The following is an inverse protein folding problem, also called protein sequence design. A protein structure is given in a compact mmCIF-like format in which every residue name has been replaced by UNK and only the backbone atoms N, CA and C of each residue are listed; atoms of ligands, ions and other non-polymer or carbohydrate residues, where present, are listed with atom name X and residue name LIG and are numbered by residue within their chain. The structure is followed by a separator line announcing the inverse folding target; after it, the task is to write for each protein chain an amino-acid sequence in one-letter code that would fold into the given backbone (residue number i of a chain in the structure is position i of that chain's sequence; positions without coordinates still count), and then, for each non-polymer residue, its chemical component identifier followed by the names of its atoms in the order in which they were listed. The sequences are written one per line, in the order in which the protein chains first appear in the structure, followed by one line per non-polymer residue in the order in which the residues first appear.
data_IF_115102691981
#
_entry.id   IF_115102691981
#
_cell.length_a   1.000
_cell.length_b   1.000
_cell.length_c   1.000
_cell.angle_alpha   90.00
_cell.angle_beta   90.00
_cell.angle_gamma   90.00
#
_symmetry.space_group_name_H-M   'P 1'
#
loop_
_entity.id
_entity.type
_entity.pdbx_description
1 polymer ?
#
# COMPACT_ATOMS: atom_id res chain seq x y z
N UNK A 1 18.84 -40.20 35.55
CA UNK A 1 18.14 -40.81 34.60
C UNK A 1 16.60 -40.42 34.93
N UNK A 2 15.93 -40.24 34.43
CA UNK A 2 14.59 -39.86 34.72
C UNK A 2 14.02 -39.67 32.75
N UNK A 3 13.68 -40.59 32.34
CA UNK A 3 12.95 -41.07 30.89
C UNK A 3 11.64 -40.37 30.94
N UNK A 4 11.45 -39.15 30.28
CA UNK A 4 9.92 -38.84 30.21
C UNK A 4 9.19 -39.17 28.13
N UNK A 5 8.66 -39.77 28.76
CA UNK A 5 8.03 -40.58 27.26
C UNK A 5 6.77 -39.61 26.91
N UNK A 6 6.92 -38.89 26.29
CA UNK A 6 5.90 -38.24 25.71
C UNK A 6 4.62 -38.34 24.98
N UNK A 7 3.88 -38.95 25.42
CA UNK A 7 2.51 -39.80 24.74
C UNK A 7 1.65 -38.61 24.20
N UNK A 8 2.21 -37.82 23.18
CA UNK A 8 0.90 -37.20 22.67
C UNK A 8 1.17 -37.15 21.18
N UNK A 9 2.05 -37.76 20.54
CA UNK A 9 1.86 -38.22 18.98
C UNK A 9 0.18 -38.90 18.94
N UNK A 10 -0.80 -38.35 18.92
CA UNK A 10 -2.35 -38.93 18.38
C UNK A 10 -2.28 -37.84 17.28
N UNK A 11 -2.46 -39.04 15.97
CA UNK A 11 -2.66 -38.16 14.58
C UNK A 11 -3.95 -37.78 14.83
N UNK A 12 -4.38 -36.94 14.62
CA UNK A 12 -5.64 -36.47 13.99
C UNK A 12 -5.44 -36.89 12.33
N UNK A 13 -6.40 -37.47 12.33
CA UNK A 13 -6.73 -37.76 10.25
C UNK A 13 -6.83 -36.65 9.76
N UNK A 14 -6.36 -36.17 9.14
CA UNK A 14 -6.62 -34.84 8.14
C UNK A 14 -7.60 -35.20 6.88
N UNK A 15 -8.55 -34.59 6.57
CA UNK A 15 -9.29 -34.94 5.29
C UNK A 15 -8.53 -35.72 4.29
N UNK A 16 -9.03 -36.60 3.82
CA UNK A 16 -8.85 -37.98 2.65
C UNK A 16 -8.21 -37.52 1.87
N UNK A 17 -6.55 -37.85 1.56
CA UNK A 17 -6.28 -37.64 0.17
C UNK A 17 -5.04 -37.77 -0.13
N UNK A 18 -4.15 -36.05 0.47
CA UNK A 18 -2.77 -36.00 0.14
C UNK A 18 -1.90 -35.63 1.39
N UNK A 19 -0.94 -36.79 1.44
CA UNK A 19 -0.20 -36.92 2.63
C UNK A 19 1.02 -35.82 2.40
N UNK A 20 0.74 -34.59 2.82
CA UNK A 20 1.18 -33.81 2.78
C UNK A 20 2.87 -33.81 3.68
N UNK A 21 4.02 -34.80 3.18
CA UNK A 21 5.17 -34.81 4.12
C UNK A 21 5.70 -32.93 4.55
N UNK A 22 5.82 -33.47 5.94
CA UNK A 22 6.13 -31.80 6.59
C UNK A 22 7.69 -31.71 6.02
N UNK A 23 7.90 -30.82 5.13
CA UNK A 23 9.31 -30.23 4.89
C UNK A 23 9.21 -29.55 3.21
N UNK A 24 8.57 -30.35 2.45
CA UNK A 24 8.78 -30.31 1.32
C UNK A 24 7.94 -28.70 0.59
N UNK A 25 8.89 -27.72 -0.12
CA UNK A 25 8.99 -26.54 -0.80
C UNK A 25 8.13 -27.22 -1.73
N UNK A 26 6.54 -27.00 -1.66
CA UNK A 26 6.14 -26.73 -3.15
C UNK A 26 6.59 -25.33 -3.67
N UNK A 27 6.99 -25.21 -5.27
CA UNK A 27 6.49 -23.69 -5.86
C UNK A 27 5.41 -23.06 -6.11
N UNK A 28 4.84 -22.15 -5.02
CA UNK A 28 3.81 -21.64 -4.96
C UNK A 28 3.93 -20.57 -6.37
N UNK A 29 2.69 -20.69 -6.98
CA UNK A 29 2.45 -19.78 -8.02
C UNK A 29 1.44 -18.27 -7.00
N UNK A 30 1.28 -17.24 -8.33
CA UNK A 30 1.05 -15.94 -7.40
C UNK A 30 -0.92 -16.55 -7.02
N UNK A 31 -1.38 -17.19 -8.63
CA UNK A 31 -2.44 -17.82 -7.59
C UNK A 31 -2.91 -18.65 -6.84
N UNK A 32 -1.81 -19.50 -6.38
CA UNK A 32 -1.82 -20.60 -5.04
C UNK A 32 -1.82 -19.90 -3.82
N UNK A 33 -0.78 -18.70 -3.52
CA UNK A 33 -0.78 -17.85 -2.72
C UNK A 33 -2.35 -16.93 -1.92
N UNK A 34 -2.70 -16.29 -3.57
CA UNK A 34 -4.40 -16.35 -3.28
C UNK A 34 -5.71 -17.32 -2.92
N UNK A 35 -5.38 -18.39 -3.51
CA UNK A 35 -6.31 -19.82 -3.56
C UNK A 35 -6.42 -19.84 -1.68
N UNK A 36 -5.14 -20.30 -1.60
CA UNK A 36 -4.57 -20.48 0.19
C UNK A 36 -4.86 -19.43 0.96
N UNK A 37 -5.18 -18.45 0.54
CA UNK A 37 -5.46 -17.08 1.49
C UNK A 37 -7.01 -17.25 2.12
N UNK A 38 -7.55 -17.23 0.61
CA UNK A 38 -9.33 -17.24 0.52
C UNK A 38 -9.76 -18.69 1.28
N UNK A 39 -9.40 -19.47 0.95
CA UNK A 39 -9.86 -20.87 1.94
C UNK A 39 -9.70 -20.78 3.03
N UNK A 40 -8.39 -20.06 3.53
CA UNK A 40 -8.51 -19.82 5.33
C UNK A 40 -9.15 -18.87 5.33
N UNK A 41 -9.51 -17.69 4.91
CA UNK A 41 -10.46 -16.78 5.37
C UNK A 41 -12.36 -17.66 5.48
N UNK A 42 -12.71 -18.97 3.97
CA UNK A 42 -13.90 -19.26 4.17
C UNK A 42 -13.67 -20.46 4.95
N UNK A 43 -12.74 -20.67 6.16
CA UNK A 43 -13.14 -21.63 6.71
C UNK A 43 -13.01 -20.95 8.13
N UNK A 44 -13.06 -19.83 8.61
CA UNK A 44 -13.65 -18.92 9.45
C UNK A 44 -14.83 -17.79 9.30
N UNK A 45 -15.30 -17.93 8.67
CA UNK A 45 -16.31 -16.81 7.95
C UNK A 45 -16.83 -15.51 9.11
N UNK A 46 -16.93 -16.13 9.86
CA UNK A 46 -17.26 -15.38 11.58
C UNK A 46 -16.42 -14.34 12.28
N UNK A 47 -14.71 -14.57 11.59
CA UNK A 47 -13.55 -13.52 11.99
C UNK A 47 -13.84 -12.74 11.08
N UNK A 48 -13.59 -11.49 11.60
CA UNK A 48 -13.71 -10.22 10.96
C UNK A 48 -12.12 -10.40 10.45
N UNK A 49 -12.06 -9.73 9.15
CA UNK A 49 -10.86 -9.17 8.04
C UNK A 49 -10.69 -8.04 8.42
N UNK A 50 -9.16 -7.86 9.58
CA UNK A 50 -8.27 -6.75 9.96
C UNK A 50 -7.60 -6.63 8.73
N UNK A 51 -7.84 -5.46 8.18
CA UNK A 51 -7.52 -4.16 7.48
C UNK A 51 -6.14 -3.93 7.87
N UNK A 52 -5.21 -4.18 8.16
CA UNK A 52 -3.83 -3.31 8.76
C UNK A 52 -3.99 -1.74 8.65
N UNK A 53 -3.98 -1.41 10.07
CA UNK A 53 -4.01 -0.24 10.30
C UNK A 53 -2.75 0.64 9.50
N UNK A 54 -3.09 2.08 9.23
CA UNK A 54 -1.54 3.02 8.68
C UNK A 54 -0.74 2.61 9.99
N UNK A 55 0.65 2.27 9.76
CA UNK A 55 1.39 2.22 10.84
C UNK A 55 1.98 2.75 12.08
N UNK A 56 1.26 3.31 12.65
CA UNK A 56 1.70 3.77 13.71
C UNK A 56 3.14 4.35 14.62
N UNK A 57 4.08 5.61 14.42
CA UNK A 57 4.95 5.72 14.65
C UNK A 57 5.34 4.79 15.82
N UNK A 58 6.87 4.23 15.77
CA UNK A 58 7.34 3.70 17.36
C UNK A 58 7.33 4.61 18.45
N UNK A 59 6.45 5.09 19.10
CA UNK A 59 6.80 6.34 20.16
C UNK A 59 7.57 5.86 21.36
N UNK A 60 9.10 6.25 21.83
CA UNK A 60 9.65 5.96 23.21
C UNK A 60 8.22 5.71 24.39
N UNK A 61 8.91 4.46 25.36
CA UNK A 61 7.94 4.41 26.51
C UNK A 61 8.06 5.56 27.25
N UNK A 62 7.34 6.46 27.93
CA UNK A 62 7.46 7.49 28.86
C UNK A 62 8.28 7.11 29.87
N UNK A 63 8.87 8.19 30.54
CA UNK A 63 10.05 7.27 32.17
C UNK A 63 8.80 7.38 32.78
N UNK A 64 9.29 6.40 33.82
CA UNK A 64 8.22 5.65 34.86
C UNK A 64 7.97 6.88 35.74
N UNK A 65 6.75 7.64 36.43
CA UNK A 65 6.90 8.64 37.13
C UNK A 65 7.67 8.20 38.39
N UNK A 66 7.23 7.16 39.51
CA UNK A 66 8.10 7.07 40.67
C UNK A 66 9.46 5.96 40.72
N UNK A 67 10.28 5.80 40.43
CA UNK A 67 11.16 4.71 40.88
C UNK A 67 11.29 4.60 42.24
N UNK A 68 10.60 3.44 42.62
CA UNK A 68 10.40 2.76 43.80
C UNK A 68 12.16 2.22 44.65
N UNK A 69 13.17 1.74 43.82
CA UNK A 69 13.91 1.30 43.84
C UNK A 69 15.37 2.06 44.26
N UNK A 70 15.10 3.54 44.51
CA UNK A 70 16.19 4.41 45.05
C UNK A 70 16.19 4.00 46.21
N UNK A 71 17.61 3.27 46.74
CA UNK A 71 18.73 2.77 47.99
C UNK A 71 18.60 4.16 48.15
N UNK A 72 18.02 4.34 50.12
CA UNK A 72 17.52 5.49 50.70
C UNK A 72 16.11 5.68 50.98
N UNK A 73 14.96 5.53 50.74
CA UNK A 73 13.66 5.42 50.60
C UNK A 73 13.19 4.66 51.96
N UNK A 74 13.84 4.15 53.22
CA UNK A 74 13.18 3.31 54.02
C UNK A 74 12.08 4.16 54.81
N UNK A 75 10.97 4.19 54.67
CA UNK A 75 10.38 4.86 55.66
C UNK A 75 10.53 3.58 57.11
N UNK A 76 11.24 3.89 57.97
CA UNK A 76 11.16 3.20 59.02
C UNK A 76 11.25 3.88 60.53
N UNK A 77 10.75 4.43 60.86
CA UNK A 77 10.16 4.34 62.35
C UNK A 77 11.02 5.05 63.55
N UNK A 78 12.24 5.16 63.62
CA UNK A 78 13.44 5.27 64.57
C UNK A 78 14.13 6.85 64.31
N UNK A 79 13.80 7.68 65.92
CA UNK A 79 14.00 9.42 65.06
C UNK A 79 15.69 9.29 66.07
N UNK A 80 16.37 8.46 64.80
CA UNK A 80 17.67 9.09 64.73
C UNK A 80 18.68 9.17 63.05
N UNK A 81 18.25 10.22 62.94
CA UNK A 81 18.72 11.05 61.49
C UNK A 81 20.19 10.52 61.28
N UNK A 82 20.26 10.03 60.32
CA UNK A 82 21.40 10.29 59.37
C UNK A 82 21.10 9.55 58.01
N UNK A 83 21.58 10.73 57.31
CA UNK A 83 21.15 10.74 55.84
C UNK A 83 22.30 9.64 54.87
N UNK A 84 21.28 8.04 54.59
CA UNK A 84 22.11 6.62 54.19
C UNK A 84 21.73 6.79 52.47
N UNK A 85 20.98 7.88 51.81
CA UNK A 85 20.76 8.01 50.57
C UNK A 85 21.65 8.41 49.41
N UNK A 86 22.82 9.29 49.45
CA UNK A 86 23.66 9.87 48.55
C UNK A 86 24.81 9.08 48.57
N UNK A 87 25.53 8.25 49.93
CA UNK A 87 26.59 7.83 50.53
C UNK A 87 26.46 5.97 50.41
N UNK A 88 25.41 6.02 49.69
CA UNK A 88 25.32 3.97 49.87
C UNK A 88 26.43 3.38 48.05
N UNK A 89 27.56 2.79 48.74
CA UNK A 89 28.16 2.42 47.68
C UNK A 89 27.80 1.53 46.37
N UNK A 90 28.31 2.11 45.22
CA UNK A 90 28.05 1.45 43.92
C UNK A 90 27.86 -0.39 44.09
N UNK A 91 26.72 -0.42 44.04
CA UNK A 91 26.00 -2.25 44.24
C UNK A 91 26.59 -2.95 43.09
N UNK A 92 26.90 -4.33 43.00
CA UNK A 92 27.05 -4.97 42.12
C UNK A 92 25.74 -4.79 40.35
N UNK A 93 24.75 -4.44 40.98
CA UNK A 93 23.21 -4.49 40.69
C UNK A 93 23.09 -2.85 39.46
N UNK A 94 24.25 -1.74 40.34
CA UNK A 94 23.92 -0.60 39.79
C UNK A 94 24.66 0.04 37.89
N UNK A 95 25.86 -0.95 37.68
CA UNK A 95 25.78 -1.01 36.40
C UNK A 95 24.91 -1.76 35.16
N UNK A 96 23.68 -2.30 35.77
CA UNK A 96 22.86 -2.85 34.86
C UNK A 96 21.46 -1.81 34.41
N UNK A 97 21.61 -0.65 36.05
CA UNK A 97 20.52 -0.02 35.92
C UNK A 97 20.73 1.49 35.04
N UNK A 98 22.24 1.51 35.38
CA UNK A 98 22.77 2.48 34.27
C UNK A 98 22.96 2.30 33.17
N UNK A 99 23.45 0.83 33.01
CA UNK A 99 23.18 0.54 31.39
C UNK A 99 21.41 0.91 30.54
N UNK A 100 20.80 -0.05 31.45
CA UNK A 100 19.38 0.35 31.02
C UNK A 100 18.66 2.07 31.16
N UNK A 101 19.06 2.48 31.62
CA UNK A 101 18.71 4.22 32.04
C UNK A 101 19.87 4.25 30.38
N UNK A 102 20.82 4.52 30.12
CA UNK A 102 21.58 5.38 29.43
C UNK A 102 21.28 4.57 27.70
N UNK A 103 20.45 3.53 27.25
CA UNK A 103 19.98 2.99 26.36
C UNK A 103 18.80 3.36 26.38
N UNK A 104 17.94 3.57 27.39
CA UNK A 104 16.31 4.64 26.99
C UNK A 104 16.89 6.00 26.82
N UNK A 105 17.85 6.53 27.30
CA UNK A 105 17.89 7.89 26.97
C UNK A 105 18.59 8.04 25.59
N UNK A 106 19.75 7.36 24.77
CA UNK A 106 19.98 7.31 23.68
C UNK A 106 19.21 7.10 22.71
N UNK A 107 17.96 6.16 23.09
CA UNK A 107 16.69 6.26 22.01
C UNK A 107 16.17 7.27 22.39
N UNK A 108 16.05 7.76 23.30
CA UNK A 108 15.21 9.46 22.92
C UNK A 108 15.80 10.57 23.05
N UNK A 109 16.95 10.69 22.89
CA UNK A 109 18.13 11.64 22.35
C UNK A 109 17.92 10.95 20.49
N UNK A 110 17.91 10.29 19.92
CA UNK A 110 17.97 9.70 18.64
C UNK A 110 16.55 9.96 18.09
N UNK A 111 15.59 10.15 18.81
CA UNK A 111 14.05 10.31 18.75
C UNK A 111 14.07 11.86 18.89
N UNK A 112 14.73 12.33 19.38
CA UNK A 112 14.57 14.09 19.80
C UNK A 112 15.17 14.62 18.41
N UNK A 113 16.49 13.86 18.03
CA UNK A 113 17.35 14.61 17.11
C UNK A 113 16.63 14.32 15.50
N UNK A 114 15.96 12.96 15.57
CA UNK A 114 15.02 13.05 14.03
C UNK A 114 13.84 13.67 14.24
N UNK A 115 13.17 13.63 15.18
CA UNK A 115 12.13 15.04 15.09
C UNK A 115 12.58 16.28 15.25
N UNK A 116 13.47 16.51 16.14
CA UNK A 116 13.94 17.70 15.55
C UNK A 116 14.35 18.08 13.82
N UNK A 117 14.84 17.02 13.73
CA UNK A 117 15.47 17.00 11.72
C UNK A 117 14.05 17.20 11.38
N UNK A 118 13.18 16.38 11.44
CA UNK A 118 11.44 16.38 11.01
C UNK A 118 10.80 17.54 11.31
N UNK A 119 11.18 18.48 12.35
CA UNK A 119 10.32 19.69 12.23
C UNK A 119 11.18 20.96 11.85
N UNK A 120 12.57 20.83 12.02
CA UNK A 120 13.46 21.90 11.68
C UNK A 120 13.49 22.15 9.81
N UNK A 121 13.55 20.95 9.45
CA UNK A 121 13.54 20.40 8.05
C UNK A 121 12.12 20.76 7.16
N UNK A 122 11.16 20.77 7.80
CA UNK A 122 10.00 20.63 7.27
C UNK A 122 9.15 21.76 6.74
N UNK A 123 9.70 23.26 7.49
CA UNK A 123 9.18 24.18 7.06
C UNK A 123 9.76 24.88 6.05
N UNK A 124 10.98 24.53 5.74
CA UNK A 124 11.43 25.35 4.28
C UNK A 124 11.47 23.61 3.34
N UNK A 125 11.77 22.56 3.71
CA UNK A 125 11.37 21.36 3.21
C UNK A 125 10.38 20.89 2.55
N UNK A 126 9.21 20.98 3.44
CA UNK A 126 8.16 20.63 3.21
C UNK A 126 7.09 21.41 2.20
N UNK A 127 7.71 22.98 2.11
CA UNK A 127 6.73 23.66 0.96
C UNK A 127 7.71 23.57 -0.50
N UNK A 128 9.40 22.92 -0.55
CA UNK A 128 9.77 22.95 -1.51
C UNK A 128 9.70 21.72 -1.86
N UNK A 129 9.07 20.47 -1.09
CA UNK A 129 8.43 19.17 -1.80
C UNK A 129 7.21 19.44 -2.34
N UNK A 130 6.12 20.61 -1.95
CA UNK A 130 5.04 20.56 -2.02
C UNK A 130 5.43 21.52 -3.66
N UNK A 131 6.10 22.27 -3.73
CA UNK A 131 6.28 22.80 -4.83
C UNK A 131 6.90 22.13 -6.31
N UNK A 132 7.98 21.32 -5.54
CA UNK A 132 8.08 20.00 -6.47
C UNK A 132 7.74 19.24 -7.09
N UNK A 133 6.66 18.93 -5.92
CA UNK A 133 5.51 17.57 -6.28
C UNK A 133 4.50 18.30 -7.60
N UNK A 134 4.11 19.56 -7.53
CA UNK A 134 3.52 20.48 -7.98
C UNK A 134 3.76 20.88 -9.76
N UNK A 135 5.27 21.54 -9.62
CA UNK A 135 6.33 21.67 -10.77
C UNK A 135 6.02 20.31 -11.26
N UNK A 136 5.98 19.02 -11.03
CA UNK A 136 6.44 17.72 -12.04
C UNK A 136 5.03 17.22 -12.36
N UNK A 137 3.87 17.38 -11.66
CA UNK A 137 2.82 17.08 -12.00
C UNK A 137 2.18 17.88 -12.84
N UNK A 138 2.09 19.64 -13.04
CA UNK A 138 2.18 20.31 -14.05
C UNK A 138 3.02 19.71 -15.21
N UNK A 139 3.94 19.45 -15.15
CA UNK A 139 4.95 18.97 -16.37
C UNK A 139 4.27 17.88 -16.77
N UNK A 140 4.01 16.88 -16.28
CA UNK A 140 3.87 15.16 -16.55
C UNK A 140 2.45 15.36 -17.35
N UNK A 141 1.24 16.83 -16.67
CA UNK A 141 -0.43 17.07 -17.48
C UNK A 141 -0.03 17.87 -18.43
N UNK A 142 0.97 18.48 -18.64
CA UNK A 142 1.44 19.28 -20.14
C UNK A 142 1.49 17.85 -20.84
N UNK A 143 2.55 17.55 -20.80
CA UNK A 143 2.87 16.00 -21.67
C UNK A 143 1.86 15.15 -22.03
N UNK A 144 1.45 14.99 -21.34
CA UNK A 144 -0.30 13.92 -21.58
C UNK A 144 -1.13 14.43 -22.44
N UNK A 145 -1.09 16.11 -21.98
CA UNK A 145 -2.22 16.46 -23.18
C UNK A 145 -1.95 16.91 -24.74
N UNK A 146 -0.11 17.02 -25.09
CA UNK A 146 0.45 17.74 -26.02
C UNK A 146 0.05 16.10 -26.63
N UNK A 147 0.70 14.99 -25.87
CA UNK A 147 0.38 13.62 -26.68
C UNK A 147 -0.90 13.45 -26.70
N UNK A 148 -2.09 13.66 -26.36
CA UNK A 148 -3.19 13.77 -26.71
C UNK A 148 -4.06 14.31 -27.84
N UNK A 149 -3.79 15.44 -27.72
CA UNK A 149 -3.80 16.70 -28.49
C UNK A 149 -3.46 16.27 -29.87
N UNK A 150 -1.73 15.49 -30.05
CA UNK A 150 -1.01 15.00 -31.27
C UNK A 150 -1.89 14.04 -31.59
N UNK A 151 -2.55 12.48 -31.16
CA UNK A 151 -3.04 11.48 -31.16
C UNK A 151 -4.32 12.47 -31.73
N UNK A 152 -4.99 13.43 -31.37
CA UNK A 152 -6.53 13.92 -31.38
C UNK A 152 -6.48 14.50 -33.15
N UNK A 153 -5.18 15.19 -33.25
CA UNK A 153 -4.78 15.76 -34.64
C UNK A 153 -4.80 14.64 -35.64
N UNK A 154 -4.03 14.05 -35.58
CA UNK A 154 -3.71 12.46 -36.35
C UNK A 154 -4.89 11.62 -36.65
N UNK A 155 -5.68 11.40 -35.59
CA UNK A 155 -7.16 10.90 -35.48
C UNK A 155 -8.36 11.52 -36.54
N UNK A 156 -8.48 12.67 -36.19
CA UNK A 156 -9.48 14.06 -36.63
C UNK A 156 -8.43 13.93 -38.64
N UNK A 157 -7.73 13.93 -38.65
CA UNK A 157 -7.18 13.97 -40.18
C UNK A 157 -7.37 13.01 -41.26
N UNK A 158 -7.40 11.63 -40.04
CA UNK A 158 -7.81 10.34 -40.81
C UNK A 158 -9.46 10.33 -40.86
N UNK A 159 -10.34 10.83 -39.83
CA UNK A 159 -11.70 10.79 -39.64
C UNK A 159 -11.99 11.87 -40.97
N UNK A 160 -11.66 13.12 -41.51
CA UNK A 160 -11.71 13.89 -42.41
C UNK A 160 -11.35 12.96 -43.32
N UNK A 161 -10.39 12.65 -44.06
CA UNK A 161 -9.87 11.84 -45.10
C UNK A 161 -10.91 10.59 -45.64
N UNK A 162 -11.64 9.64 -44.47
CA UNK A 162 -12.62 8.63 -44.04
C UNK A 162 -14.11 9.06 -45.13
N UNK A 163 -14.65 10.13 -44.18
CA UNK A 163 -15.75 10.85 -44.42
C UNK A 163 -15.53 11.69 -45.49
N UNK A 164 -14.58 12.37 -46.20
CA UNK A 164 -14.21 12.90 -47.55
C UNK A 164 -14.92 11.45 -48.97
N UNK A 165 -14.19 10.53 -48.54
CA UNK A 165 -14.22 9.06 -49.49
C UNK A 165 -15.61 8.87 -48.71
N UNK A 166 -16.31 9.02 -47.90
CA UNK A 166 -17.74 7.80 -47.40
C UNK A 166 -18.74 9.27 -48.62
N UNK A 167 -18.52 10.73 -48.57
CA UNK A 167 -19.55 11.49 -48.97
C UNK A 167 -18.98 11.46 -50.73
N UNK A 168 -18.15 11.22 -50.85
CA UNK A 168 -17.70 10.61 -52.73
C UNK A 168 -18.44 9.12 -52.89
N UNK A 169 -18.29 8.16 -52.03
CA UNK A 169 -19.23 7.23 -52.69
C UNK A 169 -20.56 7.24 -52.44
N UNK A 170 -20.84 7.86 -51.68
CA UNK A 170 -22.63 8.41 -51.46
C UNK A 170 -23.20 8.73 -52.33
N UNK A 171 -21.93 9.99 -53.14
CA UNK A 171 -22.99 10.94 -54.11
C UNK A 171 -22.44 10.08 -55.52
N UNK A 172 -21.39 9.21 -55.81
CA UNK A 172 -21.63 8.52 -57.12
C UNK A 172 -22.35 6.62 -56.84
N UNK A 173 -22.69 7.04 -55.67
CA UNK A 173 -24.06 5.57 -55.61
C UNK A 173 -25.80 6.58 -56.23
N UNK A 174 -25.82 7.74 -55.00
CA UNK A 174 -26.95 8.41 -56.16
C UNK A 174 -26.99 9.01 -57.43
N UNK A 175 -25.93 9.31 -58.32
CA UNK A 175 -25.65 8.97 -59.58
C UNK A 175 -26.17 8.12 -60.45
N UNK A 176 -25.49 6.60 -59.84
CA UNK A 176 -25.72 5.47 -60.63
C UNK A 176 -27.48 4.95 -60.34
N UNK A 177 -27.41 5.77 -59.37
CA UNK A 177 -29.33 5.34 -59.07
C UNK A 177 -30.27 6.16 -60.02
N UNK A 178 -30.29 8.00 -60.09
CA UNK A 178 -30.81 8.05 -60.96
C UNK A 178 -30.22 7.91 -62.17
N UNK A 179 -29.60 7.39 -62.79
CA UNK A 179 -29.16 6.78 -63.90
C UNK A 179 -29.67 5.59 -64.69
N UNK A 180 -30.02 4.97 -63.63
CA UNK A 180 -30.52 3.64 -63.35
C UNK A 180 -32.41 4.19 -63.37
N UNK A 181 -32.26 4.96 -62.40
CA UNK A 181 -34.18 5.66 -63.11
C UNK A 181 -34.50 5.84 -64.24
N UNK A 182 -33.50 7.13 -64.70
CA UNK A 182 -34.03 7.71 -66.00
C UNK A 182 -34.11 6.83 -66.74
N UNK A 183 -33.31 5.71 -66.96
CA UNK A 183 -33.03 4.64 -68.21
C UNK A 183 -34.75 3.66 -67.86
N UNK A 184 -35.20 3.18 -66.65
CA UNK A 184 -36.21 2.71 -66.30
C UNK A 184 -37.75 3.83 -67.01
N UNK A 185 -37.68 5.27 -66.34
CA UNK A 185 -38.58 5.99 -67.34
C UNK A 185 -38.31 6.08 -68.46
N UNK A 186 -37.63 6.39 -69.34
CA UNK A 186 -37.84 6.19 -70.83
C UNK A 186 -37.86 4.93 -71.76
N UNK A 187 -37.71 3.67 -70.54
CA UNK A 187 -38.36 2.59 -71.32
C UNK A 187 -39.92 2.49 -71.27
N UNK A 188 -40.92 2.98 -69.92
CA UNK A 188 -41.99 2.88 -69.62
C UNK A 188 -42.83 3.98 -70.28
N UNK A 189 -41.96 5.19 -71.47
CA UNK A 189 -43.54 6.32 -71.67
C UNK A 189 -43.20 5.86 -73.34
N UNK A 190 -42.80 4.46 -74.21
CA UNK A 190 -42.97 4.35 -75.27
C UNK A 190 -44.08 3.36 -75.73
N UNK A 191 -45.34 3.43 -74.55
CA UNK A 191 -46.63 2.55 -74.87
C UNK A 191 -47.36 2.34 -74.02
N UNK A 192 -48.01 4.10 -74.71
CA UNK A 192 -49.42 4.81 -75.07
C UNK A 192 -49.16 6.20 -75.87
N UNK A 193 -49.49 6.04 -76.63
CA UNK A 193 -51.39 6.19 -77.15
C UNK A 193 -51.24 6.51 -78.89
N UNK A 194 -52.12 6.33 -80.08
CA UNK A 194 -53.60 5.94 -79.40
C UNK A 194 -53.45 4.52 -80.16
#
# INVERSE_FOLDING_TARGET
MCSRSSEHDREAPGPEGIEVKRGEYTKMGVYDFVRRDIERFFAHPEEAIVSPELFKSKDLKPPPEFVRNVWGNAFRITSFLYDVGSAAGVGSGDFHIYRGIRRREYARLEEIEKSAEEVISPFFSVVIIILHKERLNEEFQKKQRELDELAESKTAKRRMKRQKKKLKRLTKKEQLKTTDSNFKESAGSAKESP
#
